data_IF_170327406798
#
_entry.id   IF_170327406798
#
_cell.length_a   1.000
_cell.length_b   1.000
_cell.length_c   1.000
_cell.angle_alpha   90.00
_cell.angle_beta   90.00
_cell.angle_gamma   90.00
#
_symmetry.space_group_name_H-M   'P 1'
#
loop_
_entity.id
_entity.type
_entity.pdbx_description
1 polymer ?
#
# COMPACT_ATOMS: atom_id res chain seq x y z
N UNK A 1 40.28 -15.60 20.05
CA UNK A 1 40.00 -15.66 19.96
C UNK A 1 38.67 -15.77 19.38
N UNK A 2 37.65 -15.42 19.54
CA UNK A 2 36.33 -15.89 19.30
C UNK A 2 35.77 -14.66 19.02
N UNK A 3 36.67 -13.87 18.55
CA UNK A 3 35.98 -12.48 18.18
C UNK A 3 35.09 -13.08 16.87
N UNK A 4 34.80 -13.93 16.85
CA UNK A 4 34.35 -13.89 15.12
C UNK A 4 32.88 -14.35 15.63
N UNK A 5 32.43 -14.88 16.54
CA UNK A 5 31.33 -14.77 17.23
C UNK A 5 30.34 -13.55 17.36
N UNK A 6 31.08 -12.76 17.40
CA UNK A 6 30.52 -11.47 17.64
C UNK A 6 29.51 -11.11 16.40
N UNK A 7 30.27 -11.14 15.50
CA UNK A 7 29.61 -10.21 14.34
C UNK A 7 28.59 -10.84 13.68
N UNK A 8 27.97 -12.31 14.24
CA UNK A 8 27.43 -12.63 13.45
C UNK A 8 26.03 -12.18 13.83
N UNK A 9 25.98 -12.10 15.00
CA UNK A 9 25.05 -11.27 15.76
C UNK A 9 24.29 -10.16 15.24
N UNK A 10 25.24 -9.47 14.86
CA UNK A 10 24.80 -7.96 14.59
C UNK A 10 23.96 -8.13 13.85
N UNK A 11 23.95 -9.13 12.20
CA UNK A 11 22.92 -9.39 11.24
C UNK A 11 21.65 -9.28 11.99
N UNK A 12 21.56 -10.40 12.86
CA UNK A 12 20.37 -10.55 12.95
C UNK A 12 19.36 -9.34 13.49
N UNK A 13 20.25 -8.40 13.82
CA UNK A 13 19.69 -7.30 14.83
C UNK A 13 19.02 -6.28 13.66
N UNK A 14 19.87 -6.51 12.00
CA UNK A 14 19.12 -5.72 10.93
C UNK A 14 17.73 -6.24 10.59
N UNK A 15 17.76 -7.41 10.48
CA UNK A 15 16.36 -8.23 9.75
C UNK A 15 15.28 -7.47 10.63
N UNK A 16 15.39 -7.39 11.52
CA UNK A 16 14.74 -7.18 12.59
C UNK A 16 13.39 -5.54 12.08
N UNK A 17 14.11 -5.24 11.67
CA UNK A 17 13.59 -3.99 10.72
C UNK A 17 12.78 -4.04 9.64
N UNK A 18 13.09 -4.68 9.25
CA UNK A 18 12.49 -5.11 7.59
C UNK A 18 11.03 -5.82 8.19
N UNK A 19 10.95 -6.31 9.01
CA UNK A 19 9.41 -7.46 9.09
C UNK A 19 8.18 -6.73 9.44
N UNK A 20 8.37 -5.18 9.30
CA UNK A 20 7.29 -4.69 10.34
C UNK A 20 6.40 -4.51 8.64
N UNK A 21 7.13 -4.52 7.46
CA UNK A 21 6.43 -4.39 5.92
C UNK A 21 5.51 -5.59 5.55
N UNK A 22 6.23 -6.05 6.01
CA UNK A 22 5.93 -7.48 5.80
C UNK A 22 4.70 -8.35 6.02
N UNK A 23 4.17 -7.44 7.36
CA UNK A 23 3.10 -8.03 7.94
C UNK A 23 1.75 -7.93 7.42
N UNK A 24 1.79 -7.29 6.37
CA UNK A 24 0.58 -6.59 5.52
C UNK A 24 0.33 -8.02 4.64
N UNK A 25 -0.46 -8.61 4.61
CA UNK A 25 -1.14 -9.57 3.32
C UNK A 25 -2.19 -9.51 2.51
N UNK A 26 -2.43 -9.04 1.50
CA UNK A 26 -3.87 -8.86 1.31
C UNK A 26 -4.56 -10.32 0.77
N UNK A 27 -5.92 -10.24 1.20
CA UNK A 27 -6.52 -11.67 0.94
C UNK A 27 -7.68 -11.32 -0.21
N UNK A 28 -8.05 -10.25 -0.17
CA UNK A 28 -8.81 -9.39 -1.11
C UNK A 28 -8.25 -8.28 -1.59
N UNK A 29 -8.19 -7.54 -3.20
CA UNK A 29 -7.81 -6.72 -3.55
C UNK A 29 -8.64 -6.37 -4.38
N UNK A 30 -9.07 -5.15 -4.82
CA UNK A 30 -10.49 -4.31 -5.64
C UNK A 30 -9.70 -3.39 -7.07
N UNK A 31 -9.45 -3.77 -7.61
CA UNK A 31 -9.35 -2.88 -8.64
C UNK A 31 -10.04 -1.31 -8.83
N UNK A 32 -9.61 -0.28 -9.01
CA UNK A 32 -10.03 0.83 -8.96
C UNK A 32 -10.85 1.07 -10.28
N UNK A 33 -11.75 1.41 -10.41
CA UNK A 33 -12.71 2.09 -11.73
C UNK A 33 -12.12 2.78 -12.21
N UNK A 34 -11.47 3.17 -13.75
CA UNK A 34 -11.29 4.18 -14.20
C UNK A 34 -11.97 5.03 -14.53
N UNK A 35 -11.99 6.48 -14.26
CA UNK A 35 -13.31 7.17 -14.39
C UNK A 35 -13.61 7.53 -15.72
N UNK A 36 -14.42 7.48 -16.36
CA UNK A 36 -14.97 7.97 -17.66
C UNK A 36 -14.45 8.82 -18.54
N UNK A 37 -14.63 9.90 -17.95
CA UNK A 37 -13.96 11.54 -18.40
C UNK A 37 -12.43 11.07 -18.60
N UNK A 38 -11.80 10.86 -17.74
CA UNK A 38 -10.51 10.57 -17.79
C UNK A 38 -10.21 9.42 -19.07
N UNK A 39 -11.30 8.37 -19.35
CA UNK A 39 -11.15 7.05 -20.18
C UNK A 39 -11.39 8.02 -21.91
N UNK A 40 -12.35 9.09 -21.85
CA UNK A 40 -12.61 9.61 -22.71
C UNK A 40 -11.95 10.65 -23.71
N UNK A 41 -10.72 11.15 -22.59
CA UNK A 41 -9.81 12.31 -22.76
C UNK A 41 -7.92 11.66 -22.91
N UNK A 42 -8.69 10.62 -22.68
CA UNK A 42 -7.49 9.57 -23.05
C UNK A 42 -6.09 9.93 -21.89
N UNK A 43 -6.50 10.51 -20.30
CA UNK A 43 -5.64 10.41 -19.56
C UNK A 43 -5.17 9.69 -18.41
N UNK A 44 -4.18 9.44 -18.53
CA UNK A 44 -3.31 8.58 -18.03
C UNK A 44 -2.62 8.62 -16.46
N UNK A 45 -2.31 8.60 -15.37
CA UNK A 45 -1.96 9.05 -14.24
C UNK A 45 -1.42 8.25 -13.42
N UNK A 46 -1.45 8.45 -11.88
CA UNK A 46 -1.44 7.42 -10.84
C UNK A 46 -1.42 8.09 -9.64
N UNK A 47 -2.01 7.13 -8.56
CA UNK A 47 -2.29 8.07 -7.09
C UNK A 47 -1.27 7.02 -6.00
N UNK A 48 -0.92 7.58 -5.42
CA UNK A 48 0.09 7.37 -4.33
C UNK A 48 -0.71 7.20 -2.87
N UNK A 49 -1.39 6.46 -2.06
CA UNK A 49 -2.07 6.29 -1.03
C UNK A 49 -1.58 5.65 -0.12
N UNK A 50 -1.64 6.06 1.36
CA UNK A 50 -1.46 5.21 2.95
C UNK A 50 -2.60 4.91 3.03
N UNK A 51 -2.36 3.56 4.04
CA UNK A 51 -3.93 3.22 4.42
C UNK A 51 -3.23 2.71 5.98
N UNK A 52 -4.31 2.50 6.72
CA UNK A 52 -4.23 1.65 7.56
C UNK A 52 -5.47 0.73 8.08
N UNK A 53 -5.26 -0.32 8.19
CA UNK A 53 -5.98 -1.75 8.49
C UNK A 53 -5.75 -2.06 9.97
N UNK A 54 -7.14 -2.27 9.99
CA UNK A 54 -7.37 -2.88 11.75
C UNK A 54 -6.90 -3.81 12.23
N UNK A 55 -7.15 -4.87 12.95
CA UNK A 55 -6.99 -5.80 13.58
C UNK A 55 -7.50 -7.00 12.80
N UNK A 56 -8.93 -6.77 12.26
CA UNK A 56 -10.01 -7.54 11.83
C UNK A 56 -9.08 -7.68 10.44
N UNK A 57 -8.39 -6.97 9.36
CA UNK A 57 -8.01 -7.00 8.49
C UNK A 57 -8.67 -5.86 7.18
N UNK A 58 -9.62 -5.22 8.19
CA UNK A 58 -10.43 -4.49 6.92
C UNK A 58 -9.41 -2.70 7.02
N UNK A 59 -9.68 -1.75 6.05
CA UNK A 59 -9.01 -1.06 5.44
C UNK A 59 -9.96 0.16 6.92
N UNK A 60 -9.46 0.60 7.49
CA UNK A 60 -9.86 2.06 8.55
C UNK A 60 -9.97 3.03 7.84
N UNK A 61 -8.47 3.33 7.41
CA UNK A 61 -8.57 4.96 6.84
C UNK A 61 -7.75 4.77 5.25
N UNK A 62 -7.69 5.66 4.47
CA UNK A 62 -6.97 5.86 3.21
C UNK A 62 -6.99 7.05 3.24
N UNK A 63 -5.62 7.64 2.71
CA UNK A 63 -5.14 9.51 2.41
C UNK A 63 -4.09 9.20 1.17
N UNK A 64 -4.76 10.11 0.36
CA UNK A 64 -3.88 9.95 -0.93
C UNK A 64 -2.58 10.99 -0.41
N UNK A 65 -1.60 10.54 -0.78
CA UNK A 65 0.24 11.25 -0.27
C UNK A 65 0.25 11.93 -1.67
N UNK A 66 0.37 11.53 -2.62
CA UNK A 66 0.50 12.01 -4.44
C UNK A 66 -0.30 11.51 -5.23
N UNK A 67 -0.98 12.28 -5.86
CA UNK A 67 -1.13 12.13 -7.46
C UNK A 67 -1.12 13.21 -8.47
N UNK A 68 -1.16 12.39 -9.91
CA UNK A 68 -0.89 13.03 -11.19
C UNK A 68 -1.48 12.62 -11.88
N UNK A 69 -2.59 13.34 -12.68
CA UNK A 69 -2.81 14.80 -12.60
C UNK A 69 -3.94 14.85 -10.96
N UNK A 70 -3.50 16.03 -10.63
CA UNK A 70 -4.34 15.97 -9.38
C UNK A 70 -6.05 16.08 -9.88
N UNK A 71 -6.48 15.96 -8.64
CA UNK A 71 -7.90 15.73 -8.50
C UNK A 71 -8.69 15.09 -10.00
N UNK A 72 -8.15 13.92 -10.52
CA UNK A 72 -8.48 12.99 -11.81
C UNK A 72 -9.01 11.40 -11.08
N UNK A 73 -7.89 11.53 -10.26
CA UNK A 73 -7.88 9.47 -9.87
C UNK A 73 -8.18 9.53 -8.20
N UNK A 74 -7.83 10.31 -7.85
CA UNK A 74 -7.68 10.07 -6.48
C UNK A 74 -9.40 9.36 -5.80
N UNK A 75 -10.33 9.79 -6.12
CA UNK A 75 -11.40 9.08 -6.00
C UNK A 75 -11.70 7.63 -5.62
N UNK A 76 -11.01 7.76 -7.11
CA UNK A 76 -11.23 6.21 -7.10
C UNK A 76 -10.35 5.46 -6.94
N UNK A 77 -9.22 5.62 -6.70
CA UNK A 77 -8.48 5.29 -6.18
C UNK A 77 -8.77 5.15 -4.20
N UNK A 78 -9.24 5.52 -4.08
CA UNK A 78 -9.87 5.71 -2.38
C UNK A 78 -10.51 4.82 -2.39
N UNK A 79 -12.04 4.51 -3.50
CA UNK A 79 -12.48 3.65 -3.28
C UNK A 79 -12.29 2.42 -3.57
N UNK A 80 -11.50 2.05 -4.09
CA UNK A 80 -10.63 1.09 -4.30
C UNK A 80 -9.83 0.25 -3.31
N UNK A 81 -9.20 0.96 -2.53
CA UNK A 81 -8.17 0.55 -1.56
C UNK A 81 -9.50 0.16 -0.12
N UNK A 82 -10.22 1.09 -0.28
CA UNK A 82 -11.21 0.77 1.07
C UNK A 82 -11.96 -0.57 1.06
N UNK A 83 -12.26 -1.08 0.07
CA UNK A 83 -12.21 -2.48 0.07
C UNK A 83 -11.44 -3.69 -0.15
N UNK A 84 -10.27 -3.07 -0.09
CA UNK A 84 -9.36 -4.04 0.29
C UNK A 84 -9.07 -4.70 1.66
N UNK A 85 -8.84 -5.60 1.43
CA UNK A 85 -9.29 -6.77 2.71
C UNK A 85 -7.50 -7.54 3.24
N UNK A 86 -7.10 -7.45 3.97
CA UNK A 86 -5.92 -8.09 4.83
C UNK A 86 -5.94 -9.31 5.71
N UNK A 87 -4.96 -10.18 5.80
CA UNK A 87 -5.06 -11.20 7.07
C UNK A 87 -5.25 -10.54 8.38
N UNK A 88 -5.55 -10.74 9.20
CA UNK A 88 -5.67 -10.45 10.46
C UNK A 88 -4.40 -9.80 11.39
N UNK A 89 -4.26 -8.98 11.82
CA UNK A 89 -3.17 -8.27 12.69
C UNK A 89 -3.30 -6.93 12.31
N UNK A 90 -3.69 -6.33 11.69
CA UNK A 90 -3.63 -4.95 11.13
C UNK A 90 -2.12 -4.00 10.50
N UNK A 91 -2.19 -2.92 10.64
CA UNK A 91 -0.86 -2.54 10.26
C UNK A 91 -1.02 -0.94 9.15
N UNK A 92 0.19 -0.55 9.05
CA UNK A 92 -0.16 0.36 7.55
C UNK A 92 0.30 0.30 6.78
N UNK A 93 -0.08 0.91 5.27
CA UNK A 93 0.54 0.13 4.02
C UNK A 93 0.84 1.17 3.11
N UNK A 94 1.13 1.26 2.02
CA UNK A 94 1.57 2.44 1.22
C UNK A 94 1.16 1.61 -0.34
N UNK A 95 0.78 2.61 -1.18
CA UNK A 95 0.80 1.68 -2.57
C UNK A 95 0.99 2.25 -3.58
N UNK A 96 0.99 2.73 -4.77
CA UNK A 96 0.75 2.86 -6.14
C UNK A 96 0.11 1.96 -6.67
N UNK A 97 -1.15 3.00 -7.18
CA UNK A 97 -2.06 2.59 -8.14
C UNK A 97 -2.17 3.02 -9.01
N UNK A 98 -1.75 2.40 -10.53
CA UNK A 98 -1.12 2.99 -12.11
C UNK A 98 -2.69 3.27 -12.60
N UNK A 99 -2.96 3.93 -13.23
CA UNK A 99 -4.18 4.36 -14.00
C UNK A 99 -3.80 4.37 -15.87
N UNK A 100 -3.56 3.12 -16.34
CA UNK A 100 -3.70 3.19 -17.93
C UNK A 100 -4.50 2.49 -18.60
N UNK A 101 -4.27 2.99 -20.15
CA UNK A 101 -5.15 2.57 -21.01
C UNK A 101 -4.90 1.89 -22.10
#
# INVERSE_FOLDING_TARGET
MSRTSVAAVAFLALALAMPAHASLTPTKRVDPVFPPEAARSGTEGFVEVEFTVGADGKVESVSVVNAKPSRTFESAAVRAVKQWEFAPGGGRGKVRLDFTL
#
